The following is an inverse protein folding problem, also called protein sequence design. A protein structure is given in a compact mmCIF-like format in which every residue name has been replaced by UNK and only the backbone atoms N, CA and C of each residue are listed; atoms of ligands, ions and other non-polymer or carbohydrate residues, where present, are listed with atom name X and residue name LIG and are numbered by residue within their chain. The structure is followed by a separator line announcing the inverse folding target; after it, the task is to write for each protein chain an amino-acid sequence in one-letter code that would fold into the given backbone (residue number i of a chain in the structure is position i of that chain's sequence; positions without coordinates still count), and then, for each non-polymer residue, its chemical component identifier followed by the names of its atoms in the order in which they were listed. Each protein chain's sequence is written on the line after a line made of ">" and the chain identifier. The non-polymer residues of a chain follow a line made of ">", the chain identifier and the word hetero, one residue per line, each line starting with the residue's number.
data_IF_862693584209
#
_entry.id   IF_862693584209
#
_cell.length_a   1.000
_cell.length_b   1.000
_cell.length_c   1.000
_cell.angle_alpha   90.00
_cell.angle_beta   90.00
_cell.angle_gamma   90.00
#
_symmetry.space_group_name_H-M   'P 1'
#
loop_
_entity.id
_entity.type
_entity.pdbx_description
1 polymer ?
#
# COMPACT_ATOMS: atom_id res chain seq x y z
N UNK A 1 32.47 -46.49 -3.53
CA UNK A 1 31.09 -46.25 -3.95
C UNK A 1 30.04 -45.52 -3.30
N UNK A 2 29.30 -44.93 -3.63
CA UNK A 2 28.35 -44.82 -2.59
C UNK A 2 28.27 -43.80 -1.14
N UNK A 3 27.64 -42.97 -0.58
CA UNK A 3 26.99 -41.70 -1.32
C UNK A 3 27.50 -40.15 -0.66
N UNK A 4 27.32 -39.04 -0.92
CA UNK A 4 27.25 -37.98 -0.44
C UNK A 4 25.60 -38.02 0.20
N UNK A 5 25.35 -37.36 1.50
CA UNK A 5 23.99 -36.56 1.22
C UNK A 5 23.84 -35.90 1.04
N UNK A 6 22.47 -35.68 -0.11
CA UNK A 6 21.95 -34.41 -0.45
C UNK A 6 21.64 -33.94 0.88
N UNK A 7 22.17 -33.18 1.43
CA UNK A 7 21.65 -32.33 2.71
C UNK A 7 21.75 -31.01 2.24
N UNK A 8 20.89 -30.40 1.02
CA UNK A 8 20.06 -29.13 0.88
C UNK A 8 18.79 -28.98 0.55
N UNK A 9 18.27 -28.43 1.72
CA UNK A 9 16.52 -28.10 0.97
C UNK A 9 15.48 -27.96 2.33
N UNK A 10 16.05 -27.40 3.31
CA UNK A 10 15.42 -26.72 3.77
C UNK A 10 15.52 -25.42 3.76
N UNK A 11 16.24 -24.46 4.45
CA UNK A 11 17.08 -23.55 4.28
C UNK A 11 16.77 -22.64 3.50
N UNK A 12 16.73 -22.87 1.98
CA UNK A 12 16.87 -22.14 1.24
C UNK A 12 15.22 -21.90 0.68
N UNK A 13 14.09 -22.56 0.97
CA UNK A 13 12.70 -22.32 1.34
C UNK A 13 12.09 -21.03 2.21
N UNK A 14 12.72 -21.18 3.19
CA UNK A 14 12.64 -19.74 4.16
C UNK A 14 13.68 -18.67 4.30
N UNK A 15 14.85 -18.80 3.66
CA UNK A 15 15.34 -17.87 2.65
C UNK A 15 14.71 -17.17 1.74
N UNK A 16 14.06 -17.86 0.59
CA UNK A 16 13.18 -17.06 -0.47
C UNK A 16 12.05 -16.60 0.29
N UNK A 17 11.37 -17.05 1.14
CA UNK A 17 10.03 -16.59 1.97
C UNK A 17 10.55 -14.82 2.78
N UNK A 18 11.81 -15.08 3.37
CA UNK A 18 11.48 -13.60 3.91
C UNK A 18 12.45 -12.53 3.30
N UNK A 19 12.30 -12.86 1.95
CA UNK A 19 13.14 -11.85 0.65
C UNK A 19 11.87 -10.78 0.88
N UNK A 20 12.48 -9.58 0.94
CA UNK A 20 11.37 -8.66 0.42
C UNK A 20 11.03 -7.91 -0.93
N UNK A 21 10.24 -7.52 -1.17
CA UNK A 21 10.53 -7.12 -2.39
C UNK A 21 10.46 -5.58 -2.49
N UNK A 22 10.91 -4.93 -2.88
CA UNK A 22 10.60 -3.30 -3.29
C UNK A 22 9.36 -2.85 -4.42
N UNK A 23 9.13 -1.80 -3.84
CA UNK A 23 7.45 -1.39 -3.99
C UNK A 23 8.02 -0.33 -4.43
N UNK A 24 7.77 0.31 -5.51
CA UNK A 24 8.50 1.59 -5.92
C UNK A 24 6.70 2.56 -7.09
N UNK A 25 6.98 3.66 -6.69
CA UNK A 25 6.58 4.75 -7.62
C UNK A 25 6.73 5.95 -7.57
N UNK A 26 7.22 6.95 -8.65
CA UNK A 26 7.04 8.12 -8.68
C UNK A 26 6.10 9.10 -9.12
N UNK A 27 5.31 9.87 -7.49
CA UNK A 27 4.14 10.13 -7.55
C UNK A 27 4.23 11.65 -7.28
N UNK A 28 3.02 12.46 -8.14
CA UNK A 28 3.14 13.81 -7.55
C UNK A 28 3.31 14.05 -5.72
N UNK A 29 3.78 15.01 -5.54
CA UNK A 29 4.09 15.30 -4.20
C UNK A 29 2.75 15.21 -3.23
N UNK A 30 1.71 15.96 -3.89
CA UNK A 30 0.62 16.01 -2.95
C UNK A 30 0.01 14.26 -2.57
N UNK A 31 0.23 13.17 -3.43
CA UNK A 31 -0.48 12.25 -2.98
C UNK A 31 0.75 11.76 -1.79
N UNK A 32 2.17 11.95 -1.83
CA UNK A 32 2.45 11.73 -0.72
C UNK A 32 2.28 12.23 0.95
N UNK A 33 1.96 13.74 0.72
CA UNK A 33 1.54 14.73 1.64
C UNK A 33 0.15 14.66 1.96
N UNK A 34 -0.97 13.71 1.27
CA UNK A 34 -2.02 12.91 1.37
C UNK A 34 -1.91 11.36 2.51
N UNK A 35 -0.58 10.80 1.99
CA UNK A 35 -1.03 9.80 3.07
C UNK A 35 -0.24 9.93 4.39
N UNK A 36 0.77 10.80 4.22
CA UNK A 36 1.06 11.30 5.49
C UNK A 36 0.24 11.96 6.53
N UNK A 37 -0.54 13.19 5.96
CA UNK A 37 -1.46 13.61 6.60
C UNK A 37 -2.53 12.83 7.19
N UNK A 38 -2.81 11.30 6.21
CA UNK A 38 -3.63 10.72 6.54
C UNK A 38 -3.38 9.52 7.96
N UNK A 39 -2.10 9.13 7.87
CA UNK A 39 -1.20 8.68 9.00
C UNK A 39 -1.15 9.47 10.58
N UNK A 40 -1.02 10.49 9.81
CA UNK A 40 -1.15 11.79 10.95
C UNK A 40 -2.50 12.10 11.59
N UNK A 41 -3.48 12.26 10.85
CA UNK A 41 -4.63 12.19 11.63
C UNK A 41 -5.62 10.74 12.38
N UNK A 42 -4.70 9.79 11.68
CA UNK A 42 -5.10 8.63 12.63
C UNK A 42 -4.24 8.35 13.94
N UNK A 43 -2.94 9.15 13.94
CA UNK A 43 -2.28 9.15 14.99
C UNK A 43 -1.41 10.34 14.84
N UNK A 44 -0.93 11.47 15.63
CA UNK A 44 -0.10 12.68 15.45
C UNK A 44 1.13 11.71 15.96
N UNK A 45 0.86 11.04 16.59
CA UNK A 45 2.80 10.43 17.05
C UNK A 45 2.90 9.56 15.83
N UNK A 46 2.47 8.92 14.97
CA UNK A 46 2.90 8.44 13.66
C UNK A 46 4.04 8.43 13.07
N UNK A 47 5.19 7.57 13.00
CA UNK A 47 6.30 7.40 12.73
C UNK A 47 6.14 7.24 10.84
N UNK A 48 6.79 7.51 10.19
CA UNK A 48 7.03 7.04 8.97
C UNK A 48 6.89 5.54 8.33
N UNK A 49 6.96 5.02 9.91
CA UNK A 49 6.80 3.27 9.60
C UNK A 49 5.19 3.11 9.65
N UNK A 50 4.64 3.71 10.09
CA UNK A 50 3.02 3.60 9.91
C UNK A 50 2.30 3.68 8.56
N UNK A 51 3.00 4.28 8.08
CA UNK A 51 2.49 4.97 6.59
C UNK A 51 2.63 3.70 5.83
N UNK A 52 3.80 3.26 5.57
CA UNK A 52 3.99 1.55 5.06
C UNK A 52 2.86 0.94 5.65
N UNK A 53 2.72 0.51 6.86
CA UNK A 53 1.56 -0.14 7.39
C UNK A 53 0.35 -0.04 6.81
N UNK A 54 -0.23 1.31 6.98
CA UNK A 54 -1.31 1.85 6.24
C UNK A 54 -1.51 1.20 4.31
N UNK A 55 -0.83 1.98 3.62
CA UNK A 55 -0.81 1.76 2.69
C UNK A 55 -0.91 -0.13 2.44
N UNK A 56 -0.12 -0.34 2.85
CA UNK A 56 0.05 -2.50 3.07
C UNK A 56 -1.09 -3.11 3.46
N UNK A 57 -1.91 -2.71 4.35
CA UNK A 57 -3.04 -3.10 4.68
C UNK A 57 -4.39 -2.75 3.78
N UNK A 58 -4.06 -1.51 3.22
CA UNK A 58 -5.30 -1.21 2.16
C UNK A 58 -5.39 -2.36 1.42
N UNK A 59 -3.95 -2.02 0.55
CA UNK A 59 -3.44 -3.16 -0.32
C UNK A 59 -4.11 -4.86 -0.29
N UNK A 60 -3.61 -5.08 0.72
CA UNK A 60 -4.20 -6.34 1.32
C UNK A 60 -5.70 -6.37 1.10
N UNK A 61 -5.98 -5.62 1.64
CA UNK A 61 -8.16 -5.89 1.82
C UNK A 61 -8.63 -5.39 0.81
N UNK A 62 -8.05 -4.64 -0.71
CA UNK A 62 -8.51 -4.96 -1.96
C UNK A 62 -8.35 -5.74 -2.49
N UNK A 63 -7.28 -6.65 -2.26
CA UNK A 63 -6.98 -7.89 -2.58
C UNK A 63 -7.36 -9.36 -2.25
N UNK A 64 -7.57 -9.06 -0.97
CA UNK A 64 -8.59 -10.49 -0.26
C UNK A 64 -10.25 -9.99 -0.39
N UNK A 65 -10.60 -8.95 -0.88
CA UNK A 65 -11.54 -8.81 -1.35
C UNK A 65 -13.10 -8.36 -0.05
N UNK A 66 -12.13 -7.88 0.69
CA UNK A 66 -12.32 -6.91 2.06
C UNK A 66 -13.26 -5.99 1.86
N UNK A 67 -12.43 -5.14 0.66
CA UNK A 67 -12.82 -3.91 -0.09
C UNK A 67 -12.87 -4.11 -1.37
N UNK A 68 -14.27 -3.52 -2.32
CA UNK A 68 -14.27 -3.98 -3.65
C UNK A 68 -13.59 -3.31 -4.45
N UNK A 69 -12.75 -4.35 -5.63
CA UNK A 69 -12.02 -3.20 -5.84
C UNK A 69 -12.64 -2.50 -7.30
N UNK A 70 -13.63 -2.40 -7.71
CA UNK A 70 -14.06 -1.43 -8.42
C UNK A 70 -14.16 -0.32 -7.45
N UNK A 71 -14.15 -0.28 -6.02
CA UNK A 71 -13.29 1.67 -5.53
C UNK A 71 -12.30 1.89 -5.93
N UNK A 72 -11.46 1.27 -6.80
CA UNK A 72 -9.93 1.88 -6.93
C UNK A 72 -9.84 2.32 -8.58
N UNK A 73 -10.60 1.54 -8.98
CA UNK A 73 -11.18 1.94 -10.50
C UNK A 73 -12.36 3.47 -10.40
N UNK A 74 -12.68 3.19 -9.58
CA UNK A 74 -13.78 4.98 -9.10
C UNK A 74 -13.11 6.16 -9.06
N UNK A 75 -12.23 5.77 -8.13
CA UNK A 75 -11.31 6.52 -7.09
C UNK A 75 -10.37 6.95 -8.21
N UNK A 76 -9.75 6.40 -9.29
CA UNK A 76 -9.32 6.52 -10.69
C UNK A 76 -9.29 7.51 -11.33
N UNK A 77 -11.01 6.81 -11.65
CA UNK A 77 -11.60 8.21 -12.38
C UNK A 77 -12.28 9.43 -11.70
N UNK A 78 -11.98 9.59 -10.44
CA UNK A 78 -12.80 10.69 -9.70
C UNK A 78 -11.19 12.08 -9.69
N UNK A 79 -9.92 11.08 -9.78
CA UNK A 79 -9.00 11.64 -9.96
C UNK A 79 -8.24 11.91 -11.17
N UNK A 80 -8.74 11.61 -12.11
CA UNK A 80 -8.06 12.06 -13.77
C UNK A 80 -9.20 13.18 -14.12
N UNK A 81 -10.93 13.36 -13.20
CA UNK A 81 -11.40 14.58 -13.41
C UNK A 81 -11.65 15.49 -12.60
N UNK A 82 -11.16 15.59 -11.29
CA UNK A 82 -11.04 16.24 -10.43
C UNK A 82 -9.32 16.72 -9.75
N UNK A 83 -8.44 15.94 -10.38
CA UNK A 83 -7.37 16.16 -10.25
C UNK A 83 -6.21 16.53 -11.47
N UNK A 84 -6.43 17.68 -12.17
CA UNK A 84 -5.76 17.48 -13.30
C UNK A 84 -4.04 17.50 -12.63
N UNK A 85 -3.01 16.88 -13.26
CA UNK A 85 -1.84 16.95 -12.81
C UNK A 85 -1.00 18.23 -13.48
N UNK A 86 -1.10 19.20 -12.42
CA UNK A 86 -0.23 20.16 -13.54
C UNK A 86 1.00 19.89 -14.15
N UNK A 87 1.43 20.12 -15.26
CA UNK A 87 2.51 20.41 -15.64
C UNK A 87 3.80 20.74 -14.60
N UNK A 88 4.60 20.60 -14.39
CA UNK A 88 5.83 21.04 -13.23
C UNK A 88 5.35 20.93 -12.13
N UNK A 89 4.33 19.78 -11.94
CA UNK A 89 3.79 19.82 -10.65
C UNK A 89 5.04 18.58 -9.43
N UNK A 90 5.42 19.41 -8.70
CA UNK A 90 6.84 18.75 -7.10
C UNK A 90 6.51 17.40 -7.65
N UNK A 91 7.34 16.25 -7.87
CA UNK A 91 7.46 15.03 -7.74
C UNK A 91 7.75 14.24 -6.45
N UNK A 92 7.99 13.43 -5.76
CA UNK A 92 8.62 12.28 -4.84
C UNK A 92 8.53 10.89 -5.07
N UNK A 93 9.24 10.24 -5.00
CA UNK A 93 9.57 8.81 -5.00
C UNK A 93 8.77 7.92 -3.51
N UNK A 94 7.65 7.36 -3.92
CA UNK A 94 7.60 6.30 -2.95
C UNK A 94 8.30 4.69 -2.93
N UNK A 95 9.03 4.37 -2.52
CA UNK A 95 9.94 3.36 -2.61
C UNK A 95 9.53 2.97 -1.14
N UNK A 96 9.56 1.45 -0.75
CA UNK A 96 9.48 0.50 0.59
C UNK A 96 9.84 -0.71 0.15
N UNK A 97 10.46 -1.31 1.10
CA UNK A 97 10.29 -3.05 1.43
C UNK A 97 9.10 -3.57 1.89
N UNK A 98 8.26 -4.40 0.88
CA UNK A 98 7.46 -5.21 1.04
C UNK A 98 7.33 -6.57 1.42
N UNK A 99 6.48 -7.40 1.95
CA UNK A 99 7.16 -8.98 2.18
C UNK A 99 6.37 -9.29 0.88
N UNK A 100 6.19 -10.69 0.35
CA UNK A 100 6.13 -11.41 -0.66
C UNK A 100 4.39 -11.21 -1.02
N UNK A 101 3.51 -11.37 -0.19
CA UNK A 101 2.53 -11.27 0.09
C UNK A 101 1.50 -10.26 -0.48
N UNK A 102 2.31 -8.85 0.00
CA UNK A 102 1.92 -7.57 -0.51
C UNK A 102 2.36 -7.30 -1.55
N UNK A 103 3.53 -7.92 -2.34
CA UNK A 103 3.71 -7.96 -3.70
C UNK A 103 3.26 -8.59 -4.33
N UNK A 104 2.80 -9.87 -4.23
CA UNK A 104 1.76 -10.46 -4.85
C UNK A 104 0.30 -10.07 -4.97
N UNK A 105 -0.20 -8.95 -3.83
CA UNK A 105 -1.64 -8.36 -3.42
C UNK A 105 -1.38 -7.26 -4.64
N UNK A 106 -0.61 -6.49 -5.01
CA UNK A 106 -0.31 -5.35 -5.90
C UNK A 106 -0.29 -5.81 -7.17
N UNK A 107 0.50 -7.16 -7.74
CA UNK A 107 -0.05 -7.43 -8.95
C UNK A 107 -1.14 -8.10 -9.23
N UNK A 108 -1.77 -8.52 -8.91
CA UNK A 108 -3.09 -9.79 -8.38
C UNK A 108 -4.55 -7.99 -8.76
N UNK A 109 -3.56 -6.97 -7.90
CA UNK A 109 -4.62 -5.64 -7.72
C UNK A 109 -4.30 -4.76 -9.19
N UNK A 110 -2.62 -4.77 -9.93
CA UNK A 110 -2.71 -4.36 -11.17
C UNK A 110 -3.48 -5.01 -12.43
N UNK A 111 -3.80 -6.67 -12.18
CA UNK A 111 -4.32 -7.83 -13.46
C UNK A 111 -6.04 -6.99 -13.34
N UNK A 112 -6.37 -6.98 -12.09
CA UNK A 112 -7.80 -7.44 -11.75
C UNK A 112 -8.37 -5.34 -11.98
N UNK A 113 -7.62 -4.35 -11.88
CA UNK A 113 -7.83 -3.14 -12.58
C UNK A 113 -7.62 -2.74 -13.31
N UNK A 114 -6.52 -3.43 -14.11
CA UNK A 114 -5.69 -2.68 -15.43
C UNK A 114 -5.41 -1.43 -15.07
N UNK A 115 -5.17 -0.69 -13.72
CA UNK A 115 -4.36 -0.03 -13.58
C UNK A 115 -2.73 0.07 -13.88
N UNK A 116 -1.94 1.10 -14.23
CA UNK A 116 -0.82 0.71 -13.75
C UNK A 116 -0.36 0.85 -12.33
N UNK A 117 1.00 0.30 -11.71
CA UNK A 117 1.08 0.09 -10.50
C UNK A 117 1.30 1.79 -9.81
N UNK A 118 1.36 2.92 -10.80
CA UNK A 118 1.54 4.11 -10.14
C UNK A 118 -0.14 4.61 -9.93
N UNK A 119 -0.79 4.03 -11.32
CA UNK A 119 -2.37 4.57 -10.70
C UNK A 119 -3.31 3.95 -9.15
N UNK A 120 -2.63 2.79 -9.39
CA UNK A 120 -3.36 1.66 -7.97
C UNK A 120 -2.81 2.96 -7.03
N UNK A 121 -1.88 2.90 -6.63
CA UNK A 121 -1.45 3.36 -5.75
C UNK A 121 -2.12 4.93 -5.58
N UNK A 122 -2.18 5.88 -6.41
CA UNK A 122 -2.70 6.90 -6.21
C UNK A 122 -4.23 6.90 -5.83
N UNK A 123 -4.65 5.86 -6.38
CA UNK A 123 -6.17 5.80 -6.16
C UNK A 123 -6.54 5.05 -4.63
N UNK A 124 -5.28 4.37 -4.02
CA UNK A 124 -5.52 3.84 -2.60
C UNK A 124 -4.90 4.68 -1.70
N UNK A 125 -4.22 5.51 -2.10
CA UNK A 125 -3.83 6.75 -1.37
C UNK A 125 -5.38 7.89 -1.11
N UNK A 126 -5.92 7.78 -2.06
CA UNK A 126 -7.11 8.67 -2.27
C UNK A 126 -8.23 8.29 -1.44
N UNK A 127 -8.08 6.83 -1.57
CA UNK A 127 -8.71 5.79 -0.89
C UNK A 127 -8.77 5.88 0.73
N UNK A 128 -7.31 5.75 1.73
CA UNK A 128 -6.84 5.83 2.76
C UNK A 128 -7.75 7.18 2.75
N UNK A 129 -7.49 8.52 2.72
CA UNK A 129 -7.32 10.08 2.42
C UNK A 129 -8.85 10.03 2.74
N UNK A 130 -10.08 9.44 2.05
CA UNK A 130 -11.43 9.57 1.85
C UNK A 130 -11.67 8.65 3.10
N UNK A 131 -11.50 7.85 3.63
CA UNK A 131 -11.77 6.73 4.77
C UNK A 131 -11.56 7.43 6.09
N UNK A 132 -10.32 7.77 6.38
CA UNK A 132 -9.59 8.34 7.08
C UNK A 132 -10.10 10.19 7.88
N UNK A 133 -10.19 10.55 6.71
CA UNK A 133 -10.31 11.88 6.73
C UNK A 133 -11.92 12.17 6.22
N UNK A 134 -12.74 12.00 5.61
CA UNK A 134 -14.39 12.14 5.05
C UNK A 134 -15.07 11.41 6.54
N UNK A 135 -14.56 11.42 7.99
CA UNK A 135 -15.41 11.65 8.92
C UNK A 135 -16.41 10.64 8.68
N UNK A 136 -16.92 9.34 8.03
CA UNK A 136 -17.81 8.58 7.81
C UNK A 136 -17.31 7.75 8.49
N UNK A 137 -16.14 6.47 8.92
CA UNK A 137 -16.06 5.78 9.53
C UNK A 137 -14.76 5.34 10.59
N UNK A 138 -15.96 5.83 11.87
CA UNK A 138 -15.03 6.23 13.30
C UNK A 138 -14.40 4.69 14.04
N UNK A 139 -15.41 3.50 13.60
CA UNK A 139 -14.74 2.47 13.62
C UNK A 139 -13.20 1.95 13.14
N UNK A 140 -13.26 2.26 12.08
CA UNK A 140 -12.09 2.21 10.85
C UNK A 140 -11.08 3.12 11.43
N UNK A 141 -11.51 4.29 11.80
CA UNK A 141 -10.36 5.08 12.65
C UNK A 141 -9.31 4.47 13.72
N UNK A 142 -10.72 3.86 14.60
CA UNK A 142 -10.17 3.34 16.29
C UNK A 142 -9.43 2.02 15.66
N UNK A 143 -9.58 1.58 14.99
CA UNK A 143 -9.42 -0.22 14.26
C UNK A 143 -7.55 0.83 13.70
N UNK A 144 -7.80 1.63 13.10
CA UNK A 144 -6.14 2.10 12.78
C UNK A 144 -5.38 2.54 13.60
N UNK A 145 -5.59 3.38 14.86
CA UNK A 145 -4.85 4.18 15.67
C UNK A 145 -4.89 2.81 16.55
N UNK A 146 -5.23 1.61 16.95
CA UNK A 146 -5.20 0.37 17.54
C UNK A 146 -3.29 -0.10 16.75
N UNK A 147 -3.83 -0.57 15.42
CA UNK A 147 -2.63 -0.81 14.74
C UNK A 147 -1.61 0.30 14.52
N UNK A 148 -1.62 1.67 14.62
CA UNK A 148 -0.15 2.56 14.57
C UNK A 148 0.26 2.49 16.34
N UNK A 149 -0.19 2.40 16.98
CA UNK A 149 0.29 1.39 18.32
C UNK A 149 0.91 0.39 19.01
N UNK A 150 0.89 -0.40 17.58
CA UNK A 150 1.50 -2.07 17.34
C UNK A 150 2.39 -1.93 16.87
N UNK A 151 2.59 -1.08 15.70
CA UNK A 151 3.51 -1.28 14.69
C UNK A 151 4.32 -0.80 14.80
N UNK A 152 4.65 -0.30 15.13
CA UNK A 152 6.59 0.81 15.89
C UNK A 152 7.35 -0.15 15.79
#
# INVERSE_FOLDING_TARGET
>A
MVAIPAQSTPAIREARSKATRPLEANLPAVYIDMLDLAAYSVDANSTTDFRKTLLTLYLHRFACGEYPKEALVAAHEVLKTQYEERRGAARRRLSMKVTPVIASDVQTLIDETALSQTELLKSVIYRIQSDVLGGKKPRLVRELSTLSAISA
#
